data_IF_192800688585
#
_entry.id   IF_192800688585
#
_cell.length_a   1.000
_cell.length_b   1.000
_cell.length_c   1.000
_cell.angle_alpha   90.00
_cell.angle_beta   90.00
_cell.angle_gamma   90.00
#
_symmetry.space_group_name_H-M   'P 1'
#
loop_
_entity.id
_entity.type
_entity.pdbx_description
1 polymer ?
#
# COMPACT_ATOMS: atom_id res chain seq x y z
N UNK A 1 -7.70 -12.74 4.66
CA UNK A 1 -6.62 -11.31 5.19
C UNK A 1 -6.93 -10.69 3.58
N UNK A 2 -6.84 -8.96 3.51
CA UNK A 2 -7.00 -7.98 2.52
C UNK A 2 -5.67 -7.92 1.53
N UNK A 3 -6.09 -8.38 0.37
CA UNK A 3 -4.64 -8.15 -0.26
C UNK A 3 -4.02 -7.05 -0.50
N UNK A 4 -3.06 -6.25 -0.28
CA UNK A 4 -2.48 -4.98 -0.63
C UNK A 4 -1.62 -4.66 -1.46
N UNK A 5 -1.65 -3.78 -2.34
CA UNK A 5 -0.46 -3.33 -3.42
C UNK A 5 1.08 -3.44 -2.65
N UNK A 6 1.77 -4.22 -2.57
CA UNK A 6 3.67 -4.16 -2.38
C UNK A 6 4.36 -3.81 -3.38
N UNK A 7 5.38 -2.42 -2.56
CA UNK A 7 6.81 -2.02 -3.64
C UNK A 7 7.61 -1.89 -3.18
N UNK A 8 8.73 -2.32 -3.66
CA UNK A 8 9.95 -2.01 -2.64
C UNK A 8 10.93 -1.47 -3.87
N UNK A 9 12.06 -0.81 -3.61
CA UNK A 9 13.32 -0.18 -4.64
C UNK A 9 14.44 -0.71 -4.52
N UNK A 10 15.01 -1.07 -5.82
CA UNK A 10 16.56 -1.22 -5.45
C UNK A 10 17.49 -0.69 -7.04
N UNK A 11 18.53 -0.09 -6.44
CA UNK A 11 19.41 0.40 -7.81
C UNK A 11 19.79 -0.23 -9.01
N UNK A 12 19.72 0.27 -10.16
CA UNK A 12 20.02 -0.33 -11.24
C UNK A 12 20.87 0.59 -12.17
N UNK A 13 22.36 -0.27 -12.51
CA UNK A 13 23.21 0.32 -13.94
C UNK A 13 22.45 0.51 -15.21
N UNK A 14 22.55 1.19 -15.99
CA UNK A 14 22.30 1.62 -16.81
C UNK A 14 23.53 1.03 -17.85
N UNK A 15 23.03 0.12 -18.80
CA UNK A 15 24.24 -0.11 -20.10
C UNK A 15 23.25 0.01 -21.51
N UNK A 16 24.45 0.57 -22.28
CA UNK A 16 23.72 1.07 -23.86
C UNK A 16 24.68 -0.40 -24.16
N UNK A 17 23.63 -1.13 -25.16
CA UNK A 17 23.60 -2.54 -25.97
C UNK A 17 23.33 -2.69 -27.00
N UNK A 18 24.13 -2.36 -28.13
CA UNK A 18 23.91 -2.43 -29.24
C UNK A 18 23.76 -3.73 -29.96
N UNK A 19 22.71 -3.98 -30.74
CA UNK A 19 22.67 -4.87 -31.47
C UNK A 19 22.70 -4.47 -33.15
N UNK A 20 23.15 -5.57 -33.85
CA UNK A 20 23.61 -5.34 -35.41
C UNK A 20 22.28 -4.38 -36.58
N UNK A 21 21.38 -4.60 -35.99
CA UNK A 21 20.19 -3.93 -36.59
C UNK A 21 19.51 -2.92 -35.85
N UNK A 22 19.54 -2.87 -34.44
CA UNK A 22 18.77 -1.76 -33.75
C UNK A 22 18.86 -1.53 -32.33
N UNK A 23 19.80 -0.10 -32.09
CA UNK A 23 20.74 0.46 -30.76
C UNK A 23 19.06 0.36 -29.60
N UNK A 24 19.16 -0.87 -28.94
CA UNK A 24 18.29 -0.56 -27.71
C UNK A 24 19.65 -0.13 -26.21
N UNK A 25 18.39 0.70 -25.42
CA UNK A 25 19.05 1.33 -24.09
C UNK A 25 18.93 -0.02 -23.48
N UNK A 26 19.77 -0.69 -22.38
CA UNK A 26 19.75 -1.20 -21.49
C UNK A 26 19.58 -1.38 -20.27
N UNK A 27 19.31 -2.05 -19.00
CA UNK A 27 19.68 -1.75 -17.89
C UNK A 27 19.56 -3.15 -17.11
N UNK A 28 20.58 -3.17 -16.13
CA UNK A 28 20.79 -4.82 -15.36
C UNK A 28 21.02 -4.48 -14.10
N UNK A 29 20.60 -4.88 -13.20
CA UNK A 29 21.18 -4.95 -11.52
C UNK A 29 20.22 -5.72 -10.57
N UNK A 30 20.33 -5.92 -9.51
CA UNK A 30 19.55 -6.17 -8.69
C UNK A 30 18.24 -5.32 -8.81
N UNK A 31 16.99 -6.44 -8.97
CA UNK A 31 15.77 -6.20 -9.14
C UNK A 31 14.91 -6.26 -7.76
N UNK A 32 15.19 -7.18 -6.65
CA UNK A 32 15.11 -7.75 -5.25
C UNK A 32 15.79 -8.46 -4.94
N UNK A 33 15.56 -8.26 -3.24
CA UNK A 33 16.23 -9.93 -2.49
C UNK A 33 15.52 -10.48 -1.89
N UNK A 34 15.68 -11.52 -1.88
CA UNK A 34 15.00 -12.81 -0.90
C UNK A 34 15.73 -12.71 0.73
N UNK A 35 15.32 -12.82 1.70
CA UNK A 35 14.99 -12.91 3.01
C UNK A 35 15.70 -11.72 3.68
N UNK A 36 15.59 -10.40 3.09
CA UNK A 36 16.13 -9.47 3.99
C UNK A 36 15.03 -8.36 3.66
N UNK A 37 15.37 -7.90 4.68
CA UNK A 37 14.67 -6.67 5.37
C UNK A 37 14.48 -5.25 4.40
N UNK A 38 13.86 -4.60 3.75
CA UNK A 38 13.70 -3.79 2.67
C UNK A 38 13.69 -2.36 3.37
N UNK A 39 13.79 -1.31 2.70
CA UNK A 39 13.30 0.14 3.57
C UNK A 39 11.32 0.01 4.11
N UNK A 40 10.62 -0.36 3.22
CA UNK A 40 9.44 -0.71 3.99
C UNK A 40 8.94 -1.64 5.09
N UNK A 41 10.50 -1.73 5.75
CA UNK A 41 10.00 -3.27 6.82
C UNK A 41 9.28 -4.00 6.20
N UNK A 42 9.43 -5.10 4.89
CA UNK A 42 9.02 -5.88 4.29
C UNK A 42 10.31 -6.58 4.47
N UNK A 43 9.40 -8.35 4.49
CA UNK A 43 10.38 -9.43 4.17
C UNK A 43 10.16 -10.24 3.41
N UNK A 44 10.64 -10.35 2.07
CA UNK A 44 10.16 -11.94 1.26
C UNK A 44 11.17 -12.90 1.16
N UNK A 45 10.25 -13.92 1.86
CA UNK A 45 10.96 -15.64 2.14
C UNK A 45 11.59 -16.01 0.66
N UNK A 46 12.35 -16.25 0.68
CA UNK A 46 13.46 -16.76 -1.12
C UNK A 46 12.07 -17.62 -1.36
N UNK A 47 11.70 -18.90 -1.25
CA UNK A 47 10.43 -19.63 -1.16
C UNK A 47 9.24 -18.89 -1.70
N UNK A 48 8.91 -17.77 -1.60
CA UNK A 48 7.45 -17.35 -1.91
C UNK A 48 8.07 -16.11 -3.22
N UNK A 49 9.43 -16.02 -3.20
CA UNK A 49 9.86 -15.01 -4.29
C UNK A 49 10.52 -15.65 -5.34
N UNK A 50 11.15 -17.46 -4.95
CA UNK A 50 11.06 -18.12 -6.13
C UNK A 50 10.02 -18.27 -7.08
N UNK A 51 8.57 -18.83 -6.40
CA UNK A 51 7.62 -19.02 -6.93
C UNK A 51 6.92 -17.94 -7.94
N UNK A 52 7.27 -16.52 -7.38
CA UNK A 52 6.63 -15.18 -8.12
C UNK A 52 7.65 -15.33 -9.30
N UNK A 53 9.03 -15.55 -9.63
CA UNK A 53 9.59 -14.92 -10.43
C UNK A 53 9.31 -16.26 -11.78
N UNK A 54 9.17 -17.52 -11.23
CA UNK A 54 8.84 -18.85 -11.84
C UNK A 54 7.54 -18.31 -13.07
N UNK A 55 6.59 -17.60 -12.34
CA UNK A 55 5.38 -17.27 -12.63
C UNK A 55 5.81 -15.85 -13.44
N UNK A 56 6.60 -15.20 -13.61
CA UNK A 56 6.69 -14.04 -14.17
C UNK A 56 7.50 -14.02 -15.30
N UNK A 57 8.55 -15.54 -15.29
CA UNK A 57 9.17 -15.58 -16.28
C UNK A 57 7.93 -15.94 -17.08
N UNK A 58 6.76 -16.48 -17.59
CA UNK A 58 6.18 -16.94 -18.27
C UNK A 58 5.76 -15.51 -18.89
N UNK A 59 5.43 -14.47 -18.25
CA UNK A 59 4.76 -13.24 -19.01
C UNK A 59 6.14 -12.66 -19.69
N UNK A 60 7.43 -12.65 -19.19
CA UNK A 60 8.30 -12.46 -19.98
C UNK A 60 8.75 -13.29 -21.52
N UNK A 61 8.33 -14.24 -21.63
CA UNK A 61 7.90 -15.24 -22.67
C UNK A 61 7.11 -15.06 -23.42
N UNK A 62 6.03 -14.76 -23.33
CA UNK A 62 4.87 -14.02 -23.65
C UNK A 62 5.09 -13.01 -24.09
N UNK A 63 6.01 -11.81 -23.69
CA UNK A 63 6.44 -10.69 -24.30
C UNK A 63 5.46 -9.97 -23.43
N UNK A 64 4.89 -9.86 -22.09
CA UNK A 64 3.91 -9.26 -21.00
C UNK A 64 4.64 -8.43 -20.47
N UNK A 65 6.26 -8.43 -19.93
CA UNK A 65 6.64 -8.17 -18.62
C UNK A 65 7.17 -6.74 -19.63
N UNK A 66 6.05 -5.69 -18.72
CA UNK A 66 6.32 -4.28 -19.10
C UNK A 66 6.72 -3.16 -18.18
N UNK A 67 7.17 -2.65 -18.25
CA UNK A 67 7.37 -1.17 -16.57
C UNK A 67 6.80 -0.47 -16.93
N UNK A 68 6.53 0.77 -16.03
CA UNK A 68 6.41 1.68 -16.20
C UNK A 68 7.53 2.86 -15.68
N UNK A 69 7.57 4.30 -15.95
CA UNK A 69 8.03 5.18 -14.92
C UNK A 69 7.15 5.73 -13.78
N UNK A 70 7.21 5.53 -12.56
CA UNK A 70 6.90 5.64 -11.32
C UNK A 70 5.53 4.56 -11.51
N UNK A 71 4.90 4.48 -9.74
CA UNK A 71 3.87 3.08 -10.21
C UNK A 71 2.67 4.36 -10.38
N UNK A 72 1.99 3.74 -11.41
CA UNK A 72 0.46 3.83 -11.26
C UNK A 72 -0.33 3.79 -10.08
N UNK A 73 -1.02 4.91 -9.34
CA UNK A 73 -2.09 5.00 -8.59
C UNK A 73 -3.30 3.92 -8.58
N UNK A 74 -3.46 3.58 -9.52
CA UNK A 74 -4.43 2.31 -9.74
C UNK A 74 -4.03 1.26 -9.53
N UNK A 75 -2.21 0.95 -9.80
CA UNK A 75 -1.70 0.02 -9.51
C UNK A 75 -2.09 -0.97 -10.91
N UNK A 76 -2.52 -0.67 -11.99
CA UNK A 76 -2.90 -1.04 -13.54
C UNK A 76 -1.81 -0.73 -14.68
N UNK A 77 -0.87 -1.12 -15.38
CA UNK A 77 0.08 -0.69 -16.11
C UNK A 77 -1.25 -0.84 -17.70
N UNK A 78 -0.85 0.88 -18.44
CA UNK A 78 -1.85 1.14 -19.60
C UNK A 78 -1.06 1.41 -20.52
N UNK A 79 -1.06 0.78 -21.42
CA UNK A 79 -0.16 0.62 -22.58
C UNK A 79 0.52 2.24 -22.66
N UNK A 80 -0.30 3.40 -22.79
CA UNK A 80 0.49 4.18 -23.12
C UNK A 80 1.78 5.05 -21.69
N UNK A 81 1.89 4.26 -20.74
CA UNK A 81 2.66 4.28 -19.61
C UNK A 81 3.81 3.46 -19.83
N UNK A 82 3.38 2.91 -20.42
CA UNK A 82 4.85 1.78 -20.37
C UNK A 82 6.15 2.42 -21.21
N UNK A 83 7.47 2.27 -20.53
CA UNK A 83 8.23 2.87 -20.57
C UNK A 83 9.63 1.73 -21.09
N UNK A 84 9.50 0.24 -20.69
CA UNK A 84 10.58 -0.45 -20.49
C UNK A 84 10.19 -2.01 -20.90
N UNK A 85 10.49 -2.55 -21.35
CA UNK A 85 10.52 -4.21 -21.04
C UNK A 85 11.12 -5.46 -20.36
N UNK A 86 10.82 -5.87 -19.58
CA UNK A 86 11.84 -6.96 -18.82
C UNK A 86 12.48 -8.06 -20.47
N UNK A 87 13.13 -8.20 -20.22
CA UNK A 87 13.76 -9.22 -20.83
C UNK A 87 14.23 -10.46 -20.58
N UNK A 88 15.10 -10.30 -19.17
CA UNK A 88 15.24 -11.41 -18.44
C UNK A 88 15.39 -11.14 -17.19
N UNK A 89 14.88 -12.58 -16.13
CA UNK A 89 15.18 -12.32 -14.38
C UNK A 89 15.90 -13.60 -14.25
N UNK A 90 16.17 -13.74 -12.83
CA UNK A 90 16.61 -14.98 -11.83
C UNK A 90 16.95 -14.38 -11.12
N UNK A 91 17.06 -15.44 -9.97
CA UNK A 91 17.63 -15.60 -8.42
C UNK A 91 18.94 -16.06 -8.42
N UNK A 92 20.11 -15.54 -8.02
CA UNK A 92 21.64 -15.58 -7.62
C UNK A 92 21.44 -16.64 -6.37
N UNK A 93 22.99 -17.61 -6.49
CA UNK A 93 22.35 -17.76 -4.90
C UNK A 93 22.47 -17.68 -3.72
N UNK A 94 23.01 -16.02 -3.59
CA UNK A 94 22.81 -14.97 -2.42
C UNK A 94 21.72 -14.51 -2.16
N UNK A 95 20.64 -15.04 -3.27
CA UNK A 95 19.09 -14.92 -3.15
C UNK A 95 18.62 -13.13 -3.70
N UNK A 96 19.81 -12.71 -4.70
CA UNK A 96 19.35 -11.16 -5.44
C UNK A 96 18.84 -11.70 -6.96
N UNK A 97 17.77 -11.33 -6.92
CA UNK A 97 16.92 -11.07 -7.68
C UNK A 97 17.53 -10.55 -8.82
N UNK A 98 18.11 -10.84 -10.29
CA UNK A 98 19.32 -10.32 -11.41
C UNK A 98 18.04 -10.10 -12.82
N UNK A 99 17.26 -8.82 -12.51
CA UNK A 99 16.61 -8.55 -13.66
C UNK A 99 17.68 -7.66 -14.78
N UNK A 100 17.18 -7.68 -16.02
CA UNK A 100 17.16 -6.82 -17.23
C UNK A 100 15.95 -6.61 -18.21
N UNK A 101 16.26 -5.64 -18.57
CA UNK A 101 15.32 -4.47 -19.14
C UNK A 101 15.52 -3.56 -20.80
N UNK A 102 15.16 -3.99 -21.16
CA UNK A 102 15.51 -2.61 -22.31
C UNK A 102 14.08 -1.43 -22.63
N UNK A 103 14.39 -0.15 -22.74
CA UNK A 103 13.91 0.96 -22.87
C UNK A 103 13.22 0.59 -24.35
N UNK A 104 12.03 1.21 -24.24
CA UNK A 104 10.89 0.48 -25.67
C UNK A 104 10.76 2.30 -26.09
N UNK A 105 10.30 2.35 -27.50
CA UNK A 105 10.64 3.89 -27.76
C UNK A 105 9.07 4.30 -27.64
N UNK A 106 8.15 4.52 -26.92
CA UNK A 106 7.24 4.84 -26.42
C UNK A 106 7.28 6.28 -26.08
N UNK A 107 6.52 7.04 -25.79
CA UNK A 107 6.55 8.27 -25.16
C UNK A 107 7.40 8.11 -23.84
N UNK A 108 7.00 7.47 -22.98
CA UNK A 108 7.61 7.31 -21.60
C UNK A 108 9.05 6.54 -21.49
N UNK A 109 9.16 5.85 -22.68
CA UNK A 109 10.73 5.30 -22.82
C UNK A 109 11.48 6.10 -23.69
N UNK A 110 10.90 7.13 -24.07
CA UNK A 110 11.89 8.22 -25.02
C UNK A 110 12.39 9.18 -23.53
N UNK A 111 11.23 9.42 -22.63
CA UNK A 111 11.02 10.70 -21.67
C UNK A 111 12.36 9.47 -20.55
N UNK A 112 12.31 8.28 -20.39
CA UNK A 112 13.23 7.53 -19.42
C UNK A 112 14.96 7.13 -20.00
N UNK A 113 15.03 6.92 -21.36
CA UNK A 113 15.95 7.12 -22.38
C UNK A 113 16.53 8.19 -22.18
N UNK A 114 16.19 9.38 -22.08
CA UNK A 114 16.13 10.80 -22.51
C UNK A 114 17.07 11.28 -20.36
N UNK A 115 16.28 10.50 -19.47
CA UNK A 115 16.93 11.12 -18.39
C UNK A 115 18.17 10.17 -17.78
N UNK A 116 18.37 8.54 -18.89
CA UNK A 116 19.80 7.78 -18.59
C UNK A 116 20.21 8.49 -19.04
N UNK A 117 20.45 8.87 -20.34
CA UNK A 117 21.56 9.06 -21.34
C UNK A 117 21.94 10.73 -20.67
N UNK A 118 21.37 11.55 -20.07
CA UNK A 118 21.38 12.56 -18.83
C UNK A 118 22.31 12.22 -17.47
N UNK A 119 22.44 11.16 -17.09
CA UNK A 119 23.01 10.45 -16.39
C UNK A 119 22.25 10.30 -15.23
N UNK A 120 21.09 10.12 -15.08
CA UNK A 120 19.79 10.47 -13.97
C UNK A 120 20.14 8.87 -13.30
N UNK A 121 20.37 8.92 -11.87
CA UNK A 121 20.28 7.70 -10.96
C UNK A 121 18.82 7.38 -11.17
N UNK A 122 18.66 6.55 -11.48
CA UNK A 122 16.58 6.15 -11.62
C UNK A 122 17.17 4.46 -10.64
N UNK A 123 16.05 4.49 -9.71
CA UNK A 123 15.81 2.79 -9.17
C UNK A 123 15.06 2.21 -9.71
N UNK A 124 14.69 0.90 -9.66
CA UNK A 124 13.58 -0.07 -10.15
C UNK A 124 12.94 -0.82 -8.75
N UNK A 125 11.32 -0.74 -8.60
CA UNK A 125 10.78 -1.10 -7.78
C UNK A 125 10.11 -2.19 -8.33
N UNK A 126 9.69 -3.23 -7.31
CA UNK A 126 8.68 -3.79 -7.72
C UNK A 126 7.63 -3.89 -7.16
N UNK A 127 5.84 -3.92 -8.03
CA UNK A 127 4.50 -3.87 -8.12
C UNK A 127 4.56 -5.85 -8.03
N UNK A 128 3.67 -5.48 -6.71
CA UNK A 128 2.75 -6.78 -6.83
C UNK A 128 1.57 -6.88 -6.09
N UNK A 129 0.55 -8.33 -5.70
CA UNK A 129 -0.19 -8.07 -4.76
C UNK A 129 -0.11 -9.26 -3.72
N UNK A 130 -0.50 -9.18 -2.55
CA UNK A 130 -0.32 -10.16 -1.46
C UNK A 130 -0.70 -10.00 -0.11
N UNK A 131 -0.60 -10.85 0.61
CA UNK A 131 -1.03 -10.56 2.34
C UNK A 131 0.54 -10.79 2.99
N UNK A 132 0.65 -9.70 4.03
CA UNK A 132 1.45 -9.93 4.73
C UNK A 132 1.10 -10.18 6.37
N UNK A 133 2.48 -10.59 7.07
CA UNK A 133 2.02 -11.01 8.33
C UNK A 133 3.05 -9.89 9.28
N UNK A 134 2.42 -9.30 10.18
CA UNK A 134 3.32 -8.98 10.94
C UNK A 134 3.93 -10.28 12.20
N UNK A 135 5.57 -9.85 11.78
CA UNK A 135 6.49 -11.05 12.44
C UNK A 135 7.47 -9.90 13.43
N UNK A 136 7.68 -10.22 14.73
CA UNK A 136 9.25 -10.32 15.18
C UNK A 136 10.58 -10.26 14.57
N UNK A 137 11.38 -9.39 14.70
CA UNK A 137 12.41 -9.65 13.96
C UNK A 137 13.71 -8.93 14.39
N UNK A 138 14.59 -8.94 15.51
CA UNK A 138 15.70 -8.41 16.36
C UNK A 138 14.84 -7.50 17.20
N UNK A 139 13.60 -7.90 18.30
CA UNK A 139 13.05 -6.68 18.52
C UNK A 139 12.32 -5.78 18.02
N UNK A 140 12.43 -5.64 16.38
CA UNK A 140 11.10 -4.94 15.72
C UNK A 140 9.87 -5.51 14.79
N UNK A 141 8.97 -4.86 15.28
CA UNK A 141 7.74 -5.51 13.78
C UNK A 141 8.09 -5.38 12.42
N UNK A 142 8.27 -6.46 11.87
CA UNK A 142 8.59 -6.77 10.21
C UNK A 142 7.26 -7.35 9.68
N UNK A 143 7.23 -6.90 8.54
CA UNK A 143 6.27 -7.19 7.62
C UNK A 143 6.58 -8.67 6.54
N UNK A 144 6.53 -9.95 6.73
CA UNK A 144 6.62 -10.65 5.91
C UNK A 144 5.59 -11.40 5.05
N UNK A 145 5.94 -10.92 3.52
CA UNK A 145 5.44 -11.37 2.52
C UNK A 145 5.03 -12.91 2.68
N UNK A 146 3.72 -12.94 2.53
CA UNK A 146 2.87 -14.35 2.15
C UNK A 146 3.20 -15.23 0.73
N UNK A 147 2.54 -15.93 1.23
CA UNK A 147 2.38 -17.20 -0.26
C UNK A 147 1.52 -17.13 -1.43
N UNK A 148 0.85 -15.78 -1.19
CA UNK A 148 -0.24 -15.31 -2.03
C UNK A 148 0.04 -14.41 -2.74
N UNK A 149 1.47 -13.77 -2.36
CA UNK A 149 2.34 -12.74 -3.07
C UNK A 149 2.19 -13.17 -4.91
N UNK A 150 2.02 -12.09 -5.78
CA UNK A 150 1.85 -12.22 -7.22
C UNK A 150 2.63 -10.87 -7.46
N UNK A 151 3.57 -11.11 -8.01
CA UNK A 151 4.50 -10.30 -8.67
C UNK A 151 3.92 -9.71 -10.22
N UNK A 152 3.60 -8.70 -10.08
CA UNK A 152 3.03 -7.72 -11.30
C UNK A 152 3.98 -7.40 -12.54
N UNK A 153 4.92 -6.67 -11.77
CA UNK A 153 6.33 -6.07 -12.87
C UNK A 153 6.98 -5.46 -11.85
N UNK A 154 7.85 -4.59 -12.64
CA UNK A 154 8.86 -3.65 -12.21
C UNK A 154 8.82 -2.25 -12.52
N UNK A 155 8.94 -1.21 -12.23
CA UNK A 155 8.48 -0.12 -12.74
C UNK A 155 10.36 0.95 -12.18
N UNK A 156 10.08 1.34 -13.17
CA UNK A 156 11.47 2.07 -12.59
C UNK A 156 10.77 3.40 -11.65
N UNK A 157 11.72 4.18 -11.11
CA UNK A 157 11.59 5.12 -10.11
C UNK A 157 12.47 5.98 -9.83
N UNK A 158 12.06 7.17 -9.89
CA UNK A 158 13.16 8.44 -9.77
C UNK A 158 13.71 8.58 -8.01
N UNK A 159 13.11 8.22 -6.85
CA UNK A 159 13.10 8.50 -5.79
C UNK A 159 13.14 6.70 -5.37
N UNK A 160 14.22 6.10 -5.04
CA UNK A 160 13.91 4.52 -4.28
C UNK A 160 13.72 4.80 -2.72
N UNK A 161 12.81 4.77 -2.08
CA UNK A 161 12.54 4.90 -0.71
C UNK A 161 13.86 4.44 -0.14
N UNK A 162 14.76 5.01 0.08
CA UNK A 162 16.07 5.13 0.83
C UNK A 162 16.54 6.49 1.25
N UNK A 163 16.95 5.87 2.64
CA UNK A 163 18.27 6.71 3.24
C UNK A 163 19.19 6.60 2.81
N UNK A 164 19.53 7.68 2.84
CA UNK A 164 21.33 7.69 2.12
C UNK A 164 22.13 7.45 0.92
N UNK A 165 20.57 7.75 -0.07
CA UNK A 165 20.70 7.71 -1.66
C UNK A 165 21.26 8.85 -2.60
N UNK A 166 21.86 9.69 -1.62
CA UNK A 166 23.09 10.97 -1.74
C UNK A 166 24.43 10.90 -1.39
N UNK A 167 25.01 10.45 -2.65
CA UNK A 167 26.04 10.53 -2.12
C UNK A 167 26.32 12.47 -2.42
N UNK A 168 26.51 13.08 -1.25
CA UNK A 168 26.48 14.50 -1.14
C UNK A 168 25.83 15.63 -0.40
N UNK A 169 24.44 15.43 -0.01
CA UNK A 169 24.04 16.24 0.47
C UNK A 169 23.44 15.53 1.87
N UNK A 170 23.95 16.49 3.11
CA UNK A 170 23.96 16.05 4.42
C UNK A 170 22.30 16.32 4.76
N UNK A 171 21.88 15.27 5.33
CA UNK A 171 20.55 15.04 5.98
C UNK A 171 20.09 16.51 6.30
N UNK A 172 19.46 17.08 5.94
CA UNK A 172 18.84 18.52 6.56
C UNK A 172 17.94 18.44 7.80
N UNK A 173 18.50 19.50 8.74
CA UNK A 173 17.40 19.34 10.20
C UNK A 173 15.82 19.62 9.57
N UNK A 174 15.71 19.78 8.49
CA UNK A 174 14.21 20.15 8.22
C UNK A 174 13.64 18.90 7.78
N UNK A 175 14.06 17.84 7.35
CA UNK A 175 13.39 16.53 6.89
C UNK A 175 12.96 15.52 8.37
N UNK A 176 13.73 15.58 9.75
CA UNK A 176 13.83 15.50 10.89
C UNK A 176 12.60 16.40 11.76
N UNK A 177 12.14 17.57 10.81
CA UNK A 177 11.40 18.62 11.63
C UNK A 177 9.95 18.29 10.81
N UNK A 178 9.91 17.82 9.71
CA UNK A 178 8.73 17.50 8.87
C UNK A 178 8.62 16.09 9.40
N UNK A 179 9.48 15.05 9.58
CA UNK A 179 8.56 14.07 10.05
C UNK A 179 7.75 14.03 11.71
N UNK A 180 8.28 14.79 12.27
CA UNK A 180 8.01 14.86 13.76
C UNK A 180 6.89 15.90 13.57
N UNK A 181 6.74 17.06 12.78
CA UNK A 181 5.61 17.56 12.62
C UNK A 181 4.05 16.55 11.98
N UNK A 182 4.54 15.81 11.10
CA UNK A 182 3.46 14.36 11.06
C UNK A 182 3.09 13.70 12.28
N UNK A 183 3.96 12.90 12.44
CA UNK A 183 3.50 12.69 13.40
C UNK A 183 3.03 12.93 14.94
N UNK A 184 3.18 14.62 14.69
CA UNK A 184 2.36 15.12 15.93
C UNK A 184 0.63 16.11 15.32
N UNK A 185 0.81 15.76 14.50
CA UNK A 185 -0.67 16.06 13.51
C UNK A 185 -1.29 15.07 13.81
N UNK A 186 -1.04 13.48 13.57
CA UNK A 186 -1.82 12.30 13.81
C UNK A 186 -2.40 12.35 14.79
N UNK A 187 -1.27 12.32 15.96
CA UNK A 187 -1.43 12.07 17.03
C UNK A 187 -3.02 13.77 17.55
N UNK A 188 -2.75 14.58 17.21
CA UNK A 188 -3.70 15.74 17.22
C UNK A 188 -4.99 15.50 16.50
N UNK A 189 -5.02 14.27 15.40
CA UNK A 189 -6.44 14.65 14.23
C UNK A 189 -6.98 13.06 15.30
N UNK A 190 -6.07 12.40 15.68
CA UNK A 190 -6.86 11.26 16.67
C UNK A 190 -7.64 11.54 18.04
N UNK A 191 -7.10 12.57 18.14
CA UNK A 191 -7.91 13.26 19.81
C UNK A 191 -9.02 13.71 19.24
N UNK A 192 -8.76 14.83 17.93
CA UNK A 192 -9.83 15.09 17.76
C UNK A 192 -10.61 14.34 17.54
N UNK A 193 -10.87 13.39 16.86
CA UNK A 193 -12.04 12.19 16.14
C UNK A 193 -12.48 11.91 17.47
N UNK A 194 -11.58 11.35 18.71
CA UNK A 194 -12.07 10.85 19.99
C UNK A 194 -13.02 11.78 20.88
N UNK A 195 -12.67 13.20 20.67
CA UNK A 195 -13.01 14.53 21.22
C UNK A 195 -14.75 14.05 20.43
N UNK A 196 -14.87 14.43 18.91
CA UNK A 196 -16.04 14.31 18.21
C UNK A 196 -16.49 13.03 18.77
N UNK A 197 -16.47 12.10 18.84
CA UNK A 197 -16.94 11.12 18.87
C UNK A 197 -17.99 11.13 20.23
N UNK A 198 -16.70 11.45 21.51
CA UNK A 198 -17.52 11.32 22.64
C UNK A 198 -18.99 13.01 22.99
N UNK A 199 -18.87 14.06 22.05
CA UNK A 199 -19.55 14.95 21.84
C UNK A 199 -20.52 14.77 20.78
N UNK A 200 -20.77 13.64 20.43
CA UNK A 200 -21.82 13.04 19.39
C UNK A 200 -22.75 12.34 20.40
N UNK A 201 -22.08 11.25 20.92
CA UNK A 201 -22.47 10.32 21.95
C UNK A 201 -23.46 11.06 23.06
N UNK A 202 -23.13 12.47 23.69
CA UNK A 202 -23.57 13.15 24.40
C UNK A 202 -24.89 13.74 24.08
N UNK A 203 -24.60 14.38 23.33
CA UNK A 203 -25.98 15.01 22.33
C UNK A 203 -26.96 13.88 21.64
N UNK A 204 -26.33 12.99 21.20
CA UNK A 204 -27.70 11.96 21.11
C UNK A 204 -28.27 11.15 22.56
N UNK A 205 -27.60 11.56 23.76
CA UNK A 205 -28.23 10.41 24.47
C UNK A 205 -29.20 11.96 25.06
N UNK A 206 -28.01 12.89 25.47
CA UNK A 206 -29.28 14.61 25.66
C UNK A 206 -30.69 14.70 25.02
N UNK A 207 -30.48 14.08 22.97
CA UNK A 207 -31.94 13.67 22.46
C UNK A 207 -32.91 12.99 22.88
N UNK A 208 -32.22 11.49 23.11
CA UNK A 208 -33.31 10.41 23.76
C UNK A 208 -33.97 10.78 25.17
N UNK A 209 -32.96 11.34 26.01
CA UNK A 209 -33.59 11.91 27.04
C UNK A 209 -35.01 13.19 26.90
N UNK A 210 -34.68 13.86 26.03
CA UNK A 210 -35.85 15.12 26.05
C UNK A 210 -37.02 14.35 25.47
N UNK A 211 -36.63 13.23 24.21
CA UNK A 211 -37.77 12.49 23.49
C UNK A 211 -38.80 11.93 24.73
N UNK A 212 -37.93 11.36 25.66
CA UNK A 212 -38.94 10.13 26.46
C UNK A 212 -39.11 11.01 27.75
N UNK A 213 -39.00 12.18 28.10
CA UNK A 213 -39.99 13.15 28.69
C UNK A 213 -40.88 13.61 27.79
N UNK A 214 -40.75 14.03 26.78
CA UNK A 214 -41.83 14.70 25.89
C UNK A 214 -43.00 13.36 25.43
N UNK A 215 -42.61 12.67 25.13
CA UNK A 215 -43.46 11.00 25.20
C UNK A 215 -44.69 11.10 26.88
N UNK A 216 -43.51 10.93 27.85
CA UNK A 216 -44.29 10.75 29.30
C UNK A 216 -45.22 11.94 29.26
N UNK A 217 -44.58 13.23 29.14
CA UNK A 217 -45.69 14.55 29.26
C UNK A 217 -46.90 14.13 28.60
N UNK A 218 -46.80 13.50 26.90
CA UNK A 218 -47.65 13.78 26.34
C UNK A 218 -48.51 12.49 27.26
N UNK A 219 -48.49 11.36 27.45
CA UNK A 219 -48.75 10.15 27.92
C UNK A 219 -49.74 10.53 29.63
N UNK A 220 -48.93 11.84 29.82
CA UNK A 220 -49.83 12.23 31.41
C UNK A 220 -50.63 12.93 30.94
N UNK A 221 -50.72 13.93 29.81
CA UNK A 221 -51.88 14.65 29.55
C UNK A 221 -53.17 13.99 28.83
N UNK A 222 -52.77 13.08 28.11
CA UNK A 222 -53.65 12.01 27.80
C UNK A 222 -54.45 11.27 28.64
N UNK A 223 -55.82 11.52 29.04
CA UNK A 223 -56.58 10.85 30.26
C UNK A 223 -56.82 9.26 29.36
N UNK A 224 -57.53 9.28 28.61
CA UNK A 224 -58.00 8.68 27.70
C UNK A 224 -56.82 7.13 27.55
N UNK A 225 -55.23 7.73 26.83
CA UNK A 225 -53.91 6.75 27.13
C UNK A 225 -53.66 6.46 28.55
N UNK A 226 -53.61 6.78 29.94
CA UNK A 226 -53.42 6.27 30.99
C UNK A 226 -55.02 5.27 31.30
N UNK A 227 -56.24 5.63 30.70
CA UNK A 227 -56.95 4.70 31.20
C UNK A 227 -57.14 3.07 30.33
N UNK A 228 -56.24 3.36 28.98
CA UNK A 228 -55.82 1.80 28.24
C UNK A 228 -55.08 1.13 29.03
N UNK A 229 -53.90 2.31 29.37
CA UNK A 229 -52.48 1.20 30.15
C UNK A 229 -52.96 0.93 31.33
N UNK A 230 -53.74 1.53 32.35
CA UNK A 230 -54.09 0.97 33.15
C UNK A 230 -55.23 -0.25 33.15
N UNK A 231 -55.91 0.07 32.43
CA UNK A 231 -56.52 -1.09 32.28
C UNK A 231 -55.86 -2.54 31.65
N UNK A 232 -54.56 -2.63 30.45
CA UNK A 232 -53.65 -3.48 30.15
C UNK A 232 -53.16 -4.04 31.38
N UNK A 233 -52.49 -3.11 32.09
CA UNK A 233 -51.91 -3.83 33.51
C UNK A 233 -52.91 -4.54 34.52
N UNK A 234 -54.05 -3.73 34.96
CA UNK A 234 -55.19 -4.98 35.26
C UNK A 234 -55.41 -5.97 34.77
N UNK A 235 -55.74 -6.17 33.46
CA UNK A 235 -55.48 -7.66 32.96
C UNK A 235 -54.56 -8.44 32.57
N UNK A 236 -53.33 -7.79 33.21
CA UNK A 236 -51.97 -8.90 33.35
C UNK A 236 -51.83 -9.04 34.73
N UNK A 237 -52.63 -8.46 35.58
CA UNK A 237 -52.34 -8.83 37.20
C UNK A 237 -53.82 -9.87 37.20
N UNK A 238 -54.83 -10.00 36.09
CA UNK A 238 -55.67 -10.67 36.65
C UNK A 238 -55.87 -11.70 35.31
N UNK A 239 -55.04 -11.87 34.26
CA UNK A 239 -54.73 -13.05 33.65
C UNK A 239 -53.96 -14.31 34.94
N UNK A 240 -54.81 -14.99 35.35
CA UNK A 240 -53.40 -15.86 36.19
C UNK A 240 -52.76 -16.84 34.86
N UNK A 241 -51.97 -16.75 35.65
CA UNK A 241 -50.88 -17.96 34.31
C UNK A 241 -51.40 -19.13 33.64
N UNK A 242 -51.35 -19.19 32.60
CA UNK A 242 -51.04 -20.63 32.14
C UNK A 242 -50.80 -20.74 31.24
#
# INVERSE_FOLDING_TARGET
MKKQMISDVYFITPQIVENKDNKFLKFKGVFQRADTINENGRIYPKKVLEKALNEFKNRIKEGRAVGTIEHPSDGKTKAYEISHKITDIYMNEQGDVIGEAIVIETSKGKELKALLEAGVSIGISSRGFGSMKPVEKDGRTIYEVQEDFQLETFDVVYDPSTPGAFAGVAESKEDKKMEEKVKQLEEQLKKLQEEKDKELKQKLEDFAQKLTEAVNKKLEQDTDIRAILTLEAVARVLSPVV
#
